data_IF_508988614268
#
_entry.id   IF_508988614268
#
_cell.length_a   1.000
_cell.length_b   1.000
_cell.length_c   1.000
_cell.angle_alpha   90.00
_cell.angle_beta   90.00
_cell.angle_gamma   90.00
#
_symmetry.space_group_name_H-M   'P 1'
#
loop_
_entity.id
_entity.type
_entity.pdbx_description
1 polymer ?
#
# COMPACT_ATOMS: atom_id res chain seq x y z
N UNK A 1 19.36 -11.79 47.58
CA UNK A 1 18.69 -9.98 47.22
C UNK A 1 18.82 -10.58 45.30
N UNK A 2 17.70 -10.97 44.73
CA UNK A 2 18.03 -11.21 43.54
C UNK A 2 17.24 -9.81 42.71
N UNK A 3 18.83 -9.00 42.10
CA UNK A 3 18.17 -7.78 41.12
C UNK A 3 17.18 -8.10 39.87
N UNK A 4 16.03 -7.78 39.52
CA UNK A 4 15.34 -7.98 38.76
C UNK A 4 15.76 -6.99 37.75
N UNK A 5 16.15 -7.43 36.89
CA UNK A 5 16.85 -6.81 35.21
C UNK A 5 15.08 -6.87 34.57
N UNK A 6 14.75 -5.36 34.69
CA UNK A 6 13.16 -5.49 33.55
C UNK A 6 13.58 -5.62 31.98
N UNK A 7 12.84 -6.33 31.62
CA UNK A 7 12.84 -6.50 30.15
C UNK A 7 13.27 -5.23 28.92
N UNK A 8 14.05 -5.43 28.17
CA UNK A 8 14.10 -4.03 27.70
C UNK A 8 12.93 -4.04 26.55
N UNK A 9 12.30 -2.88 26.62
CA UNK A 9 11.19 -2.44 25.53
C UNK A 9 11.78 -2.24 24.37
N UNK A 10 11.64 -3.03 23.43
CA UNK A 10 11.98 -2.80 22.22
C UNK A 10 11.02 -2.25 21.46
N UNK A 11 10.57 -0.68 21.86
CA UNK A 11 9.71 -0.19 20.99
C UNK A 11 10.26 -0.43 19.56
N UNK A 12 9.49 -0.58 19.07
CA UNK A 12 9.55 -0.30 17.38
C UNK A 12 9.53 1.23 17.16
N UNK A 13 10.12 1.36 16.63
CA UNK A 13 10.99 3.26 16.33
C UNK A 13 9.87 3.41 15.44
N UNK A 14 8.79 4.25 15.51
CA UNK A 14 8.05 4.82 14.50
C UNK A 14 8.60 5.99 13.63
N UNK A 15 9.37 5.19 12.52
CA UNK A 15 10.30 6.70 11.51
C UNK A 15 9.36 7.76 10.74
N UNK A 16 9.81 8.56 10.44
CA UNK A 16 9.39 10.10 9.84
C UNK A 16 8.69 9.70 8.53
N UNK A 17 7.47 10.26 8.37
CA UNK A 17 6.57 9.98 7.38
C UNK A 17 7.13 9.76 6.03
N UNK A 18 8.12 10.84 6.11
CA UNK A 18 8.96 10.58 4.53
C UNK A 18 10.44 9.80 4.14
N UNK A 19 10.77 9.41 5.24
CA UNK A 19 11.69 8.22 5.33
C UNK A 19 11.54 7.40 3.94
N UNK A 20 10.47 6.64 4.06
CA UNK A 20 9.69 5.49 3.06
C UNK A 20 8.53 5.98 2.17
N UNK A 21 7.83 7.23 2.30
CA UNK A 21 7.12 7.61 1.67
C UNK A 21 7.37 7.30 0.09
N UNK A 22 8.77 7.80 -0.52
CA UNK A 22 9.02 7.18 -1.79
C UNK A 22 9.35 6.35 -2.38
N UNK A 23 9.52 5.28 -1.53
CA UNK A 23 9.50 4.30 -2.06
C UNK A 23 8.43 3.33 -1.66
N UNK A 24 7.38 3.67 -0.92
CA UNK A 24 6.19 3.14 -1.24
C UNK A 24 5.34 3.51 -2.47
N UNK A 25 5.31 4.74 -2.41
CA UNK A 25 4.90 5.33 -4.03
C UNK A 25 5.77 4.78 -5.30
N UNK A 26 6.86 4.62 -5.66
CA UNK A 26 7.39 4.18 -6.29
C UNK A 26 6.97 2.64 -6.50
N UNK A 27 6.71 1.85 -5.43
CA UNK A 27 5.94 0.57 -5.37
C UNK A 27 4.36 0.37 -6.13
N UNK A 28 4.07 1.28 -5.14
CA UNK A 28 2.42 1.15 -5.59
C UNK A 28 2.32 1.95 -7.36
N UNK A 29 3.21 2.55 -8.22
CA UNK A 29 3.36 2.82 -9.83
C UNK A 29 3.38 1.36 -9.87
N UNK A 30 4.45 0.44 -9.55
CA UNK A 30 4.01 -1.12 -10.12
C UNK A 30 3.15 -1.39 -10.35
N UNK A 31 2.35 -1.58 -9.10
CA UNK A 31 1.31 -2.09 -9.01
C UNK A 31 -0.11 -1.23 -9.92
N UNK A 32 -0.30 -0.34 -9.96
CA UNK A 32 -0.78 0.77 -11.06
C UNK A 32 -0.29 0.59 -11.83
N UNK A 33 0.60 0.22 -12.17
CA UNK A 33 0.90 0.33 -13.83
C UNK A 33 0.61 -0.94 -14.48
N UNK A 34 0.57 -1.97 -13.57
CA UNK A 34 -0.01 -3.25 -14.23
C UNK A 34 -1.40 -3.38 -14.26
N UNK A 35 -2.23 -2.90 -13.11
CA UNK A 35 -3.72 -2.51 -13.16
C UNK A 35 -4.59 -1.91 -14.23
N UNK A 36 -3.48 -1.10 -15.08
CA UNK A 36 -3.44 -0.25 -15.96
C UNK A 36 -3.09 -0.64 -17.13
N UNK A 37 -2.57 -1.39 -17.03
CA UNK A 37 -2.10 -2.34 -18.38
C UNK A 37 -1.10 -1.78 -18.70
N UNK A 38 -0.39 -1.13 -18.33
CA UNK A 38 1.05 -0.56 -18.84
C UNK A 38 2.24 -1.52 -18.74
N UNK A 39 1.90 -2.49 -19.22
CA UNK A 39 2.94 -3.74 -18.54
C UNK A 39 4.53 -3.04 -18.97
N UNK A 40 4.58 -2.71 -19.75
CA UNK A 40 5.68 -2.31 -20.75
C UNK A 40 6.77 -1.01 -19.62
N UNK A 41 6.21 -0.58 -19.11
CA UNK A 41 6.63 0.09 -17.86
C UNK A 41 7.20 -0.54 -16.82
N UNK A 42 7.01 -1.26 -16.42
CA UNK A 42 7.36 -2.19 -14.98
C UNK A 42 8.83 -2.52 -15.04
N UNK A 43 9.45 -2.58 -16.06
CA UNK A 43 11.09 -2.67 -16.20
C UNK A 43 11.73 -1.19 -15.12
N UNK A 44 11.55 0.09 -15.78
CA UNK A 44 12.15 1.06 -15.53
C UNK A 44 11.38 1.56 -13.99
N UNK A 45 10.42 0.81 -13.82
CA UNK A 45 8.92 1.66 -12.39
C UNK A 45 10.26 0.44 -11.10
N UNK A 46 10.42 -0.49 -11.74
CA UNK A 46 11.30 -1.66 -10.67
C UNK A 46 12.93 -0.86 -10.44
N UNK A 47 13.51 -0.02 -11.33
CA UNK A 47 14.76 0.49 -11.64
C UNK A 47 14.56 2.07 -10.48
N UNK A 48 13.34 2.83 -10.48
CA UNK A 48 13.09 4.12 -9.63
C UNK A 48 12.81 3.40 -8.04
N UNK A 49 11.96 2.14 -7.98
CA UNK A 49 12.08 0.94 -6.63
C UNK A 49 12.93 1.32 -6.07
N UNK A 50 13.83 0.73 -6.49
CA UNK A 50 15.38 0.61 -6.38
C UNK A 50 16.47 1.43 -5.80
N UNK A 51 16.14 2.92 -7.02
CA UNK A 51 17.15 4.22 -6.21
C UNK A 51 16.22 4.49 -5.44
N UNK A 52 14.77 4.46 -5.18
CA UNK A 52 14.27 4.83 -3.72
C UNK A 52 15.09 3.90 -2.39
N UNK A 53 14.53 2.33 -2.79
CA UNK A 53 14.97 2.12 -1.29
C UNK A 53 16.75 2.46 -1.17
N UNK A 54 16.73 2.10 -2.18
CA UNK A 54 19.09 2.78 -1.82
C UNK A 54 18.76 4.05 -1.11
N UNK A 55 18.28 4.79 -1.66
CA UNK A 55 17.78 6.08 -0.71
C UNK A 55 17.82 5.90 0.44
N UNK A 56 16.43 5.85 0.71
CA UNK A 56 16.26 4.92 1.92
C UNK A 56 17.06 4.86 3.11
N UNK A 57 17.81 3.42 2.60
CA UNK A 57 19.01 2.78 3.16
C UNK A 57 20.07 3.70 3.49
N UNK A 58 20.85 4.42 2.80
CA UNK A 58 21.36 5.73 3.04
C UNK A 58 21.20 6.48 4.04
N UNK A 59 20.28 6.98 3.95
CA UNK A 59 19.69 8.32 4.88
C UNK A 59 19.10 7.55 6.25
N UNK A 60 18.61 6.69 6.36
CA UNK A 60 18.03 5.66 7.61
C UNK A 60 19.05 4.48 7.79
N UNK A 61 20.09 4.38 8.02
CA UNK A 61 20.61 2.71 7.80
C UNK A 61 19.41 1.96 9.26
N UNK A 62 19.21 2.93 10.56
CA UNK A 62 19.01 2.39 11.74
C UNK A 62 17.66 2.11 11.56
N UNK A 63 17.08 2.24 10.84
CA UNK A 63 15.52 2.20 11.15
C UNK A 63 14.80 0.27 10.43
N UNK A 64 15.37 -0.22 9.86
CA UNK A 64 15.38 -1.57 9.37
C UNK A 64 16.34 -2.49 10.14
N UNK A 65 16.13 -3.72 10.60
CA UNK A 65 17.29 -4.15 10.54
C UNK A 65 17.93 -5.33 9.64
N UNK A 66 19.28 -5.34 9.57
CA UNK A 66 19.60 -6.43 8.48
C UNK A 66 18.46 -7.22 7.69
N UNK A 67 17.84 -8.09 8.76
CA UNK A 67 17.30 -9.04 7.50
C UNK A 67 16.48 -8.31 7.00
N UNK A 68 15.75 -7.58 7.72
CA UNK A 68 14.57 -6.61 7.07
C UNK A 68 15.27 -5.86 5.92
N UNK A 69 16.70 -4.93 5.38
CA UNK A 69 17.08 -4.89 4.56
C UNK A 69 17.35 -6.14 3.93
N UNK A 70 18.03 -6.89 4.17
CA UNK A 70 17.81 -8.24 3.70
C UNK A 70 17.11 -8.22 2.72
N UNK A 71 15.87 -8.42 3.03
CA UNK A 71 14.55 -9.31 2.64
C UNK A 71 14.25 -8.25 1.67
N UNK A 72 14.23 -6.75 1.86
CA UNK A 72 13.58 -6.00 0.95
C UNK A 72 14.47 -6.11 -1.11
N UNK A 73 16.01 -6.39 -0.51
CA UNK A 73 17.52 -6.25 -1.30
C UNK A 73 16.77 -7.57 -2.46
N UNK A 74 16.68 -8.70 -1.63
CA UNK A 74 16.29 -9.88 -2.24
C UNK A 74 14.90 -9.77 -3.22
N UNK A 75 13.76 -9.03 -2.60
CA UNK A 75 12.56 -8.90 -3.10
C UNK A 75 12.59 -8.42 -4.50
N UNK A 76 13.40 -6.81 -3.81
CA UNK A 76 13.68 -6.47 -5.33
C UNK A 76 14.40 -6.56 -6.59
N UNK A 77 15.07 -7.58 -6.33
CA UNK A 77 16.47 -8.54 -6.69
C UNK A 77 15.32 -9.46 -8.12
N UNK A 78 14.55 -10.19 -7.22
CA UNK A 78 13.74 -11.38 -7.94
C UNK A 78 12.60 -10.70 -8.60
N UNK A 79 12.02 -9.44 -8.25
CA UNK A 79 11.01 -9.00 -8.92
C UNK A 79 11.32 -8.73 -10.98
N UNK A 80 12.35 -8.26 -11.39
CA UNK A 80 12.65 -8.40 -12.78
C UNK A 80 12.19 -9.78 -13.53
N UNK A 81 12.23 -11.25 -12.62
CA UNK A 81 12.08 -12.56 -13.10
C UNK A 81 10.56 -12.97 -12.78
N UNK A 82 10.23 -11.80 -12.92
CA UNK A 82 8.56 -12.06 -12.32
C UNK A 82 7.30 -12.02 -13.21
N UNK A 83 6.31 -12.89 -13.05
CA UNK A 83 5.45 -12.57 -13.89
C UNK A 83 4.49 -11.24 -13.44
N UNK A 84 3.96 -10.13 -14.26
CA UNK A 84 3.84 -8.70 -14.35
C UNK A 84 2.45 -9.28 -12.85
N UNK A 85 1.74 -9.89 -13.27
CA UNK A 85 0.85 -9.80 -11.78
C UNK A 85 1.56 -10.29 -10.70
N UNK A 86 2.62 -11.09 -10.58
CA UNK A 86 3.37 -11.46 -9.12
C UNK A 86 4.13 -10.28 -8.65
N UNK A 87 4.86 -9.73 -10.05
CA UNK A 87 5.66 -8.00 -9.57
C UNK A 87 4.42 -7.69 -8.90
N UNK A 88 3.55 -7.11 -9.29
CA UNK A 88 2.51 -6.42 -8.36
C UNK A 88 2.02 -6.66 -7.31
N UNK A 89 1.84 -8.22 -6.69
CA UNK A 89 1.47 -8.29 -5.76
C UNK A 89 2.87 -8.91 -4.87
N UNK A 90 4.03 -8.87 -5.15
CA UNK A 90 5.38 -8.58 -4.45
C UNK A 90 5.90 -7.02 -3.88
N UNK A 91 5.10 -5.86 -4.81
CA UNK A 91 5.16 -4.77 -4.86
C UNK A 91 4.61 -3.87 -3.81
N UNK A 92 3.13 -4.46 -3.52
CA UNK A 92 2.21 -4.27 -2.65
C UNK A 92 2.56 -5.11 -1.61
N UNK A 93 3.00 -6.14 -1.29
CA UNK A 93 3.54 -6.72 -0.21
C UNK A 93 4.84 -5.80 0.57
N UNK A 94 5.74 -5.63 -0.29
CA UNK A 94 7.48 -4.62 -0.18
C UNK A 94 6.48 -3.09 0.76
N UNK A 95 5.38 -2.98 -0.12
CA UNK A 95 4.91 -1.23 0.14
C UNK A 95 3.92 -1.32 1.04
N UNK A 96 3.74 -2.80 1.80
CA UNK A 96 2.83 -2.58 3.33
C UNK A 96 3.62 -2.71 4.37
N UNK A 97 5.04 -3.81 3.67
CA UNK A 97 6.03 -4.02 5.01
C UNK A 97 6.25 -2.59 5.13
N UNK A 98 6.87 -1.26 4.22
CA UNK A 98 7.25 -0.53 4.05
C UNK A 98 6.76 0.91 5.06
N UNK A 99 5.47 0.59 4.74
CA UNK A 99 4.16 1.67 5.65
C UNK A 99 4.24 1.19 6.65
N UNK A 100 4.03 0.09 7.41
CA UNK A 100 4.10 -0.30 8.64
C UNK A 100 4.95 0.27 9.57
N UNK A 101 6.41 0.77 8.89
CA UNK A 101 7.65 1.92 9.59
C UNK A 101 7.28 3.11 9.53
N UNK A 102 5.80 3.69 8.95
CA UNK A 102 6.02 4.89 8.59
C UNK A 102 4.84 5.50 9.96
N UNK A 103 5.52 6.75 10.48
CA UNK A 103 4.33 7.31 11.56
C UNK A 103 2.89 7.48 10.79
N UNK A 104 2.25 7.41 11.68
CA UNK A 104 0.74 7.91 11.43
C UNK A 104 0.68 9.42 10.91
N UNK A 105 0.26 9.25 9.53
CA UNK A 105 -0.26 10.42 8.97
C UNK A 105 -1.39 10.10 8.01
N UNK A 106 -1.90 11.33 7.19
CA UNK A 106 -3.05 11.42 6.24
C UNK A 106 -2.22 10.35 5.51
N UNK A 107 -0.92 11.09 4.99
CA UNK A 107 -0.21 10.66 3.33
C UNK A 107 -0.19 8.54 3.92
N UNK A 108 0.45 8.39 5.27
CA UNK A 108 0.35 6.85 5.42
C UNK A 108 -0.98 6.55 5.34
N UNK A 109 -2.44 6.72 5.66
CA UNK A 109 -3.50 6.39 5.91
C UNK A 109 -4.22 6.08 4.02
N UNK A 110 -3.88 7.18 3.35
CA UNK A 110 -3.80 7.45 1.89
C UNK A 110 -3.65 6.15 1.43
N UNK A 111 -1.73 6.06 1.47
CA UNK A 111 -1.47 4.77 0.72
C UNK A 111 -1.68 3.70 1.38
N UNK A 112 -2.09 2.92 2.48
CA UNK A 112 -2.89 1.85 2.65
C UNK A 112 -3.73 1.88 2.00
N UNK A 113 -4.92 2.89 2.18
CA UNK A 113 -5.99 2.21 1.51
C UNK A 113 -5.75 2.29 -0.45
N UNK A 114 -5.12 2.71 -0.89
CA UNK A 114 -4.73 2.70 -2.36
C UNK A 114 -4.18 1.06 -2.44
N UNK A 115 -2.73 0.97 -1.87
CA UNK A 115 -2.63 -0.45 -1.43
C UNK A 115 -3.63 -2.17 -1.39
N UNK A 116 -4.59 -1.48 -0.38
CA UNK A 116 -5.27 -2.25 0.10
C UNK A 116 -6.12 -2.80 -0.98
N UNK A 117 -7.08 -1.23 -1.79
CA UNK A 117 -8.03 -1.29 -3.05
C UNK A 117 -6.92 -2.21 -4.13
N UNK A 118 -5.47 -2.05 -4.70
CA UNK A 118 -4.83 -2.33 -5.19
C UNK A 118 -4.56 -4.25 -5.12
N UNK A 119 -4.21 -3.99 -4.04
CA UNK A 119 -4.31 -5.75 -3.38
C UNK A 119 -5.81 -6.24 -4.03
N UNK A 120 -6.61 -5.67 -3.16
CA UNK A 120 -7.87 -6.43 -4.03
C UNK A 120 -8.11 -6.60 -5.32
N UNK A 121 -7.68 -5.78 -5.94
CA UNK A 121 -7.93 -5.96 -7.18
C UNK A 121 -7.24 -6.76 -7.87
N UNK A 122 -5.51 -7.30 -7.48
CA UNK A 122 -4.95 -8.22 -7.88
C UNK A 122 -5.30 -9.65 -7.84
N UNK A 123 -6.31 -9.94 -6.10
CA UNK A 123 -7.18 -11.12 -5.40
C UNK A 123 -8.22 -11.40 -6.57
N UNK A 124 -9.29 -10.25 -6.74
CA UNK A 124 -10.21 -10.47 -7.74
C UNK A 124 -9.99 -10.95 -9.09
N UNK A 125 -8.76 -10.49 -9.46
CA UNK A 125 -8.76 -10.61 -10.68
C UNK A 125 -8.21 -12.40 -11.10
N UNK A 126 -7.27 -12.84 -9.93
CA UNK A 126 -6.83 -14.05 -9.73
C UNK A 126 -8.18 -15.40 -9.42
N UNK A 127 -9.43 -14.39 -8.93
CA UNK A 127 -10.59 -14.98 -8.36
C UNK A 127 -10.59 -15.79 -7.02
N UNK A 128 -9.84 -14.92 -6.43
CA UNK A 128 -9.07 -15.31 -4.86
C UNK A 128 -10.29 -14.69 -3.99
N UNK A 129 -11.12 -14.75 -4.12
CA UNK A 129 -12.30 -13.92 -3.43
C UNK A 129 -11.84 -14.01 -1.95
N UNK A 130 -11.78 -15.19 -1.62
CA UNK A 130 -11.31 -15.36 0.24
C UNK A 130 -10.71 -14.52 0.34
N UNK A 131 -9.54 -13.76 -0.50
CA UNK A 131 -8.23 -13.32 0.28
C UNK A 131 -8.33 -12.25 -0.28
N UNK A 132 -9.32 -11.39 -0.55
CA UNK A 132 -9.55 -10.04 -0.54
C UNK A 132 -9.20 -9.30 0.87
N UNK A 133 -8.66 -8.30 1.23
CA UNK A 133 -8.02 -7.75 2.26
C UNK A 133 -9.71 -6.95 2.81
N UNK A 134 -9.66 -6.58 3.95
CA UNK A 134 -10.95 -5.63 4.41
C UNK A 134 -10.82 -4.28 3.85
N UNK A 135 -11.62 -4.00 2.62
CA UNK A 135 -11.00 -2.67 1.96
C UNK A 135 -11.72 -1.91 2.85
N UNK A 136 -12.80 -1.81 3.61
CA UNK A 136 -13.33 -0.52 4.28
C UNK A 136 -12.40 -0.41 5.40
N UNK A 137 -12.01 -1.33 6.01
CA UNK A 137 -11.19 -1.16 7.50
C UNK A 137 -9.41 -0.51 6.87
N UNK A 138 -9.16 -0.39 5.56
CA UNK A 138 -8.57 -0.03 5.29
C UNK A 138 -8.49 1.34 5.20
N UNK A 139 -9.48 1.91 4.68
CA UNK A 139 -10.03 2.98 4.58
C UNK A 139 -10.53 4.03 5.21
N UNK A 140 -10.78 3.11 6.68
CA UNK A 140 -11.40 4.18 8.03
C UNK A 140 -10.42 5.06 8.43
N UNK A 141 -8.77 4.80 8.40
CA UNK A 141 -8.07 5.87 8.99
C UNK A 141 -8.05 7.08 8.31
N UNK A 142 -8.10 7.27 6.78
CA UNK A 142 -8.36 8.06 5.94
C UNK A 142 -9.34 8.68 5.57
N UNK A 143 -10.67 8.30 5.89
CA UNK A 143 -12.06 9.01 5.98
C UNK A 143 -12.08 9.68 7.55
N UNK A 144 -11.42 8.89 8.31
CA UNK A 144 -11.50 9.67 9.93
C UNK A 144 -10.18 10.76 10.00
N UNK A 145 -9.33 11.10 9.19
CA UNK A 145 -8.70 12.20 8.40
C UNK A 145 -9.42 13.41 7.42
N UNK A 146 -10.62 12.86 6.83
CA UNK A 146 -11.22 13.80 5.97
C UNK A 146 -12.54 14.16 6.45
N UNK A 147 -13.09 13.52 7.74
CA UNK A 147 -14.45 13.37 8.12
C UNK A 147 -14.75 14.89 8.82
N UNK A 148 -13.72 15.91 8.84
CA UNK A 148 -13.99 17.09 9.38
C UNK A 148 -13.69 18.44 8.96
N UNK A 149 -13.69 18.43 7.27
CA UNK A 149 -13.01 19.14 6.31
C UNK A 149 -13.96 19.64 4.90
N UNK A 150 -12.85 20.46 4.74
CA UNK A 150 -13.18 20.51 2.87
C UNK A 150 -13.56 19.67 2.08
N UNK A 151 -12.95 17.93 2.46
CA UNK A 151 -13.07 17.08 1.89
C UNK A 151 -14.07 15.68 2.66
N UNK A 152 -14.80 16.14 2.92
CA UNK A 152 -15.72 15.58 3.67
C UNK A 152 -16.98 15.22 2.60
N UNK A 153 -17.18 15.51 1.17
CA UNK A 153 -18.16 15.27 0.21
C UNK A 153 -17.68 14.22 -0.50
N UNK A 154 -16.20 14.24 -0.86
CA UNK A 154 -15.17 13.01 -1.57
C UNK A 154 -15.12 11.74 -0.09
N UNK A 155 -15.12 11.81 0.85
CA UNK A 155 -14.99 11.17 2.18
C UNK A 155 -16.45 10.27 2.18
N UNK A 156 -17.68 10.60 1.61
CA UNK A 156 -18.89 10.49 1.47
C UNK A 156 -19.19 9.29 0.21
N UNK A 157 -18.56 9.70 -0.67
CA UNK A 157 -18.16 8.96 -2.07
C UNK A 157 -17.89 8.28 -1.74
N UNK A 158 -16.35 7.90 -0.89
CA UNK A 158 -15.68 6.75 -0.62
C UNK A 158 -16.63 5.82 0.06
N UNK A 159 -17.25 6.44 1.11
CA UNK A 159 -18.10 5.42 1.52
C UNK A 159 -18.98 5.12 0.86
N UNK A 160 -19.97 5.43 0.03
CA UNK A 160 -20.89 5.18 -0.64
C UNK A 160 -20.68 3.69 -1.54
N UNK A 161 -19.36 4.07 -2.22
CA UNK A 161 -18.52 3.14 -2.92
C UNK A 161 -17.92 1.75 -2.63
N UNK A 162 -17.39 1.90 -1.25
CA UNK A 162 -17.20 1.16 -0.08
C UNK A 162 -18.59 -0.28 -0.18
N UNK A 163 -19.74 0.30 -0.35
CA UNK A 163 -21.07 -0.21 -0.19
C UNK A 163 -21.45 -1.16 -1.37
N UNK A 164 -21.04 -0.42 -2.57
CA UNK A 164 -21.27 -1.19 -3.49
C UNK A 164 -20.13 -2.10 -4.06
N UNK A 165 -18.91 -1.89 -3.63
CA UNK A 165 -18.04 -2.76 -3.75
C UNK A 165 -18.44 -4.31 -2.84
N UNK A 166 -18.29 -4.25 -1.43
CA UNK A 166 -18.78 -5.03 -0.90
C UNK A 166 -19.79 -5.75 -1.74
N UNK A 167 -21.02 -5.28 -1.89
CA UNK A 167 -22.61 -6.42 -2.76
C UNK A 167 -21.85 -6.31 -4.39
N UNK A 168 -20.68 -6.24 -4.92
CA UNK A 168 -20.01 -6.53 -6.04
C UNK A 168 -19.24 -8.00 -6.02
N UNK A 169 -18.59 -7.61 -4.46
CA UNK A 169 -17.52 -9.13 -4.16
C UNK A 169 -18.62 -9.99 -3.02
N UNK A 170 -19.83 -9.80 -2.96
CA UNK A 170 -20.74 -10.82 -2.22
C UNK A 170 -20.57 -11.76 -3.59
N UNK A 171 -21.47 -10.88 -4.64
CA UNK A 171 -21.87 -11.61 -6.01
C UNK A 171 -21.16 -12.10 -6.99
N UNK A 172 -19.63 -12.05 -6.08
CA UNK A 172 -18.66 -12.52 -7.21
C UNK A 172 -18.34 -12.02 -8.37
N UNK A 173 -18.50 -10.55 -8.73
CA UNK A 173 -18.42 -9.67 -10.13
C UNK A 173 -17.23 -9.74 -10.16
N UNK A 174 -16.55 -10.10 -10.82
CA UNK A 174 -14.87 -9.95 -11.51
C UNK A 174 -15.51 -8.38 -12.14
N UNK A 175 -16.37 -8.46 -13.06
CA UNK A 175 -16.17 -7.07 -13.41
C UNK A 175 -16.42 -5.91 -12.14
N UNK A 176 -17.95 -5.93 -12.07
CA UNK A 176 -18.78 -4.87 -11.29
C UNK A 176 -17.40 -5.00 -10.39
N UNK A 177 -16.49 -5.53 -9.11
CA UNK A 177 -15.72 -4.90 -8.41
C UNK A 177 -14.26 -4.78 -8.56
N UNK A 178 -13.82 -5.00 -10.00
CA UNK A 178 -12.46 -3.98 -10.69
C UNK A 178 -13.14 -2.77 -10.86
N UNK A 179 -14.50 -2.67 -11.61
CA UNK A 179 -15.10 -1.29 -11.74
C UNK A 179 -14.82 -0.14 -10.70
N UNK A 180 -15.34 -0.87 -9.05
CA UNK A 180 -15.26 -0.18 -8.09
C UNK A 180 -14.22 0.28 -7.45
N UNK A 181 -13.27 -0.91 -7.60
CA UNK A 181 -11.89 -0.78 -6.71
C UNK A 181 -10.89 0.59 -8.15
N UNK A 182 -11.06 0.24 -8.98
CA UNK A 182 -10.74 1.73 -9.89
C UNK A 182 -11.15 2.57 -9.10
N UNK A 183 -12.68 2.75 -9.11
CA UNK A 183 -13.16 3.59 -9.03
C UNK A 183 -13.16 4.60 -7.25
N UNK A 184 -12.69 3.56 -6.41
CA UNK A 184 -11.87 4.18 -5.00
C UNK A 184 -10.72 4.28 -5.47
N UNK A 185 -9.71 4.43 -5.93
CA UNK A 185 -8.52 4.47 -5.99
C UNK A 185 -9.06 6.19 -6.41
N UNK A 186 -9.47 6.39 -7.48
CA UNK A 186 -9.91 7.68 -8.49
C UNK A 186 -10.49 9.19 -7.17
N UNK A 187 -11.04 8.56 -6.47
CA UNK A 187 -11.55 9.45 -5.38
C UNK A 187 -10.57 9.98 -4.12
N UNK A 188 -9.52 8.41 -4.04
CA UNK A 188 -8.61 9.12 -2.80
C UNK A 188 -7.27 10.23 -3.61
N UNK A 189 -7.27 10.01 -5.12
CA UNK A 189 -6.55 10.71 -5.65
C UNK A 189 -7.43 12.18 -5.99
N UNK A 190 -8.27 12.15 -6.08
CA UNK A 190 -9.84 13.59 -5.80
C UNK A 190 -9.43 14.00 -5.21
N UNK A 191 -9.89 13.37 -3.56
CA UNK A 191 -9.63 14.01 -2.17
C UNK A 191 -8.30 14.79 -1.76
N UNK A 192 -7.51 14.16 -2.24
CA UNK A 192 -6.11 15.36 -2.44
C UNK A 192 -6.00 16.82 -2.89
N UNK A 193 -6.64 16.65 -3.93
CA UNK A 193 -7.01 18.37 -4.87
C UNK A 193 -7.41 19.49 -3.81
N UNK A 194 -7.16 19.85 -3.38
CA UNK A 194 -7.61 21.29 -3.04
C UNK A 194 -8.46 22.12 -3.67
#
# INVERSE_FOLDING_TARGET
MMALVPPATVQPAVVAPKTFGPLAEALKDLAEAYINGREAELPTLIVASRKAWENARRNHPHILTDPEAQAIDRSLDTMPILKPRHMAESALGLAGTVLGRMKPSRTRARLAADLAAMLAWCRVEARSWDQVPDVAEAFQPYLDHCAGGRHSAGARRITDYLGVLQDDLANRSVTGAKRDLRRLLELVDQAEKP
#
